data_IF_156210494739
#
_entry.id   IF_156210494739
#
_cell.length_a   1.000
_cell.length_b   1.000
_cell.length_c   1.000
_cell.angle_alpha   90.00
_cell.angle_beta   90.00
_cell.angle_gamma   90.00
#
_symmetry.space_group_name_H-M   'P 1'
#
loop_
_entity.id
_entity.type
_entity.pdbx_description
1 polymer ?
#
# COMPACT_ATOMS: atom_id res chain seq x y z
N UNK A 1 -24.07 4.90 20.98
CA UNK A 1 -23.47 5.87 21.10
C UNK A 1 -21.85 5.52 20.96
N UNK A 2 -21.03 5.97 19.90
CA UNK A 2 -19.96 6.47 20.06
C UNK A 2 -19.40 7.83 20.75
N UNK A 3 -18.33 8.09 21.42
CA UNK A 3 -17.74 9.15 22.14
C UNK A 3 -16.53 9.21 22.13
N UNK A 4 -15.62 10.40 22.11
CA UNK A 4 -14.51 10.83 22.06
C UNK A 4 -13.45 10.11 22.53
N UNK A 5 -13.20 9.57 24.01
CA UNK A 5 -13.00 8.50 24.76
C UNK A 5 -12.70 7.33 24.17
N UNK A 6 -13.02 6.94 23.11
CA UNK A 6 -12.98 5.62 22.26
C UNK A 6 -11.68 5.78 20.79
N UNK A 7 -11.14 6.73 20.84
CA UNK A 7 -9.93 7.61 20.13
C UNK A 7 -9.12 6.67 20.50
N UNK A 8 -8.19 5.99 19.18
CA UNK A 8 -7.21 5.23 19.22
C UNK A 8 -6.43 6.18 19.45
N UNK A 9 -4.96 5.82 20.02
CA UNK A 9 -3.52 6.67 20.51
C UNK A 9 -3.04 7.06 19.46
N UNK A 10 -2.98 8.63 19.25
CA UNK A 10 -2.61 9.02 17.93
C UNK A 10 -1.35 8.54 17.29
N UNK A 11 -0.39 8.11 18.08
CA UNK A 11 1.21 7.72 17.19
C UNK A 11 0.35 5.79 16.66
N UNK A 12 -0.21 5.12 17.17
CA UNK A 12 -1.24 3.75 16.51
C UNK A 12 -2.34 4.04 15.79
N UNK A 13 -2.71 5.36 15.78
CA UNK A 13 -4.18 5.37 14.68
C UNK A 13 -3.42 5.65 13.20
N UNK A 14 -4.18 4.50 12.53
CA UNK A 14 -3.99 4.62 11.17
C UNK A 14 -2.95 2.94 10.48
N UNK A 15 -2.05 3.00 11.62
CA UNK A 15 -1.30 2.08 11.33
C UNK A 15 -1.94 0.56 11.13
N UNK A 16 -1.30 -0.58 10.09
CA UNK A 16 -1.75 -1.80 10.03
C UNK A 16 -1.54 -2.41 11.26
N UNK A 17 -2.24 -4.10 11.32
CA UNK A 17 -1.25 -4.92 12.04
C UNK A 17 0.31 -5.35 11.41
N UNK A 18 0.71 -4.99 10.24
CA UNK A 18 2.11 -5.72 10.19
C UNK A 18 2.90 -3.95 10.36
N UNK A 19 2.32 -2.92 10.92
CA UNK A 19 3.02 -2.06 12.05
C UNK A 19 3.75 -0.49 10.61
N UNK A 20 3.39 -0.93 9.67
CA UNK A 20 3.04 -0.17 8.16
C UNK A 20 2.04 1.02 8.66
N UNK A 21 2.00 2.31 7.88
CA UNK A 21 0.54 3.27 7.65
C UNK A 21 0.08 3.20 5.95
N UNK A 22 -0.55 2.80 5.79
CA UNK A 22 -0.94 2.09 4.24
C UNK A 22 -1.58 4.22 3.85
N UNK A 23 -0.27 3.94 2.14
CA UNK A 23 -0.92 5.10 1.27
C UNK A 23 -1.09 4.47 0.11
N UNK A 24 -2.16 5.27 -0.57
CA UNK A 24 -2.87 4.92 -1.57
C UNK A 24 -2.36 5.21 -2.94
N UNK A 25 -2.19 4.57 -3.88
CA UNK A 25 -1.22 5.12 -5.01
C UNK A 25 -2.27 4.54 -5.99
N UNK A 26 -1.99 5.61 -6.79
CA UNK A 26 -2.82 6.05 -8.51
C UNK A 26 -1.92 5.51 -9.53
N UNK A 27 -0.38 5.87 -9.12
CA UNK A 27 0.38 5.64 -10.50
C UNK A 27 1.98 5.28 -10.09
N UNK A 28 2.54 5.31 -11.03
CA UNK A 28 3.60 4.65 -10.56
C UNK A 28 4.85 5.67 -10.45
N UNK A 29 4.31 7.38 -10.56
CA UNK A 29 5.44 8.22 -9.98
C UNK A 29 4.88 8.77 -8.62
N UNK A 30 3.61 8.21 -7.73
CA UNK A 30 3.49 8.50 -6.38
C UNK A 30 4.37 7.45 -5.63
N UNK A 31 4.93 6.29 -6.54
CA UNK A 31 5.92 5.17 -5.22
C UNK A 31 7.07 6.39 -5.04
N UNK A 32 7.22 7.43 -5.53
CA UNK A 32 8.99 8.46 -5.64
C UNK A 32 8.27 8.66 -4.05
N UNK A 33 7.48 9.39 -4.11
CA UNK A 33 7.04 10.04 -2.32
C UNK A 33 6.95 9.17 -1.10
N UNK A 34 7.44 7.60 -1.34
CA UNK A 34 7.35 6.39 -0.72
C UNK A 34 9.04 6.58 -0.23
N UNK A 35 9.44 6.94 -1.12
CA UNK A 35 11.59 6.71 -1.24
C UNK A 35 11.63 6.59 0.19
N UNK A 36 11.33 7.73 0.84
CA UNK A 36 12.36 7.99 2.15
C UNK A 36 11.37 7.42 3.75
N UNK A 37 10.46 7.24 3.86
CA UNK A 37 9.10 6.35 4.07
C UNK A 37 8.67 4.83 3.67
N UNK A 38 9.69 4.19 3.32
CA UNK A 38 9.79 2.78 3.12
C UNK A 38 9.55 1.76 4.25
N UNK A 39 9.90 1.98 5.45
CA UNK A 39 10.29 1.50 6.81
C UNK A 39 8.97 1.93 7.41
N UNK A 40 8.08 3.22 7.39
CA UNK A 40 7.01 3.44 8.03
C UNK A 40 5.57 3.37 7.44
N UNK A 41 5.59 3.27 6.06
CA UNK A 41 4.78 3.14 5.27
C UNK A 41 4.35 2.37 4.14
N UNK A 42 3.66 1.73 3.64
CA UNK A 42 2.78 1.00 2.88
C UNK A 42 2.45 1.03 0.94
N UNK A 43 2.59 0.94 0.19
CA UNK A 43 1.64 1.21 -0.44
C UNK A 43 0.38 -0.09 -1.27
N UNK A 44 -1.04 1.02 -1.36
CA UNK A 44 -2.01 -0.27 -1.78
C UNK A 44 -2.31 0.94 -2.95
N UNK A 45 -2.13 0.26 -3.94
CA UNK A 45 -3.01 0.18 -5.38
C UNK A 45 -4.15 0.11 -5.77
N UNK A 46 -4.69 1.56 -5.96
CA UNK A 46 -6.09 1.70 -6.17
C UNK A 46 -6.83 0.40 -7.24
N UNK A 47 -8.22 0.11 -6.96
CA UNK A 47 -8.36 -0.79 -7.46
C UNK A 47 -9.20 0.40 -9.06
N UNK A 48 -9.02 1.16 -9.23
CA UNK A 48 -8.92 1.76 -10.53
C UNK A 48 -8.03 1.63 -11.47
N UNK A 49 -6.68 1.26 -10.83
CA UNK A 49 -6.05 1.08 -11.50
C UNK A 49 -5.84 -0.06 -12.96
N UNK A 50 -5.59 -0.21 -14.02
CA UNK A 50 -5.28 -1.10 -15.01
C UNK A 50 -4.77 -2.57 -14.44
N UNK A 51 -5.01 -3.38 -14.71
CA UNK A 51 -3.74 -4.74 -14.37
C UNK A 51 -2.30 -4.31 -14.65
N UNK A 52 -2.17 -3.80 -16.06
CA UNK A 52 -0.80 -3.29 -17.00
C UNK A 52 -0.02 -2.63 -16.10
N UNK A 53 -1.03 -1.30 -15.80
CA UNK A 53 -0.09 -0.79 -14.76
C UNK A 53 0.05 -1.01 -13.00
N UNK A 54 -0.65 -1.86 -12.63
CA UNK A 54 -0.57 -2.24 -11.37
C UNK A 54 0.61 -3.12 -11.28
N UNK A 55 0.60 -4.29 -12.36
CA UNK A 55 1.84 -4.66 -12.84
C UNK A 55 3.12 -3.80 -12.62
N UNK A 56 3.08 -2.80 -13.39
CA UNK A 56 4.64 -1.88 -13.56
C UNK A 56 4.84 -1.25 -12.06
N UNK A 57 3.50 -1.08 -11.31
CA UNK A 57 3.86 -0.46 -9.73
C UNK A 57 4.33 -1.45 -9.40
N UNK A 58 4.02 -2.63 -8.84
CA UNK A 58 4.44 -3.31 -7.93
C UNK A 58 5.61 -3.69 -8.82
N UNK A 59 6.01 -4.28 -9.79
CA UNK A 59 7.10 -4.01 -10.38
C UNK A 59 8.73 -2.87 -9.75
N UNK A 60 8.10 -1.96 -10.29
CA UNK A 60 8.32 -0.53 -9.70
C UNK A 60 9.15 -0.36 -8.24
N UNK A 61 7.98 -1.00 -7.42
CA UNK A 61 8.12 -1.06 -6.01
C UNK A 61 9.06 -1.62 -5.08
N UNK A 62 9.96 -3.15 -5.80
CA UNK A 62 10.66 -3.67 -5.42
C UNK A 62 12.13 -3.10 -5.21
N UNK A 63 12.48 -2.41 -6.09
CA UNK A 63 13.94 -1.75 -5.93
C UNK A 63 13.70 -0.54 -5.06
N UNK A 64 12.70 -0.52 -4.91
CA UNK A 64 12.60 0.68 -3.75
C UNK A 64 11.83 0.70 -2.21
N UNK A 65 12.40 -1.09 -1.94
CA UNK A 65 12.15 -1.51 -1.29
C UNK A 65 10.70 -1.19 -0.50
N UNK A 66 9.46 -0.90 -1.11
CA UNK A 66 8.41 -0.61 -0.96
C UNK A 66 7.32 -1.83 -1.00
N UNK A 67 6.96 -2.03 0.23
CA UNK A 67 5.64 -3.32 0.24
C UNK A 67 4.75 -2.63 -0.19
N UNK A 68 3.98 -3.40 -0.75
CA UNK A 68 2.73 -3.41 -1.29
C UNK A 68 1.84 -4.30 -0.85
N UNK A 69 0.94 -3.80 -0.33
CA UNK A 69 -0.34 -4.44 0.74
C UNK A 69 -1.04 -5.48 -0.73
N UNK A 70 -1.73 -5.18 -1.80
CA UNK A 70 -2.16 -6.03 -2.59
C UNK A 70 -1.47 -6.28 -4.09
N UNK A 71 -0.39 -6.75 -3.55
CA UNK A 71 0.48 -7.06 -4.79
C UNK A 71 0.07 -8.02 -5.79
N UNK A 72 -0.52 -9.11 -5.50
CA UNK A 72 -1.04 -9.59 -6.20
C UNK A 72 -2.28 -9.77 -6.80
N UNK A 73 -2.91 -8.54 -6.16
CA UNK A 73 -4.23 -8.11 -7.52
C UNK A 73 -4.01 -7.66 -9.07
N UNK A 74 -5.67 -8.36 -9.50
CA UNK A 74 -5.36 -8.40 -10.79
C UNK A 74 -4.18 -8.95 -11.72
N UNK A 75 -3.41 -8.74 -11.03
CA UNK A 75 -2.59 -10.32 -11.75
C UNK A 75 -3.05 -11.36 -12.51
N UNK A 76 -3.73 -11.80 -13.43
CA UNK A 76 -4.73 -12.24 -14.01
C UNK A 76 -3.86 -14.07 -13.64
N UNK A 77 -4.99 -14.81 -13.08
CA UNK A 77 -5.05 -15.89 -12.60
C UNK A 77 -3.93 -16.93 -13.44
N UNK A 78 -2.66 -16.88 -12.91
CA UNK A 78 -2.13 -17.99 -13.06
C UNK A 78 -1.72 -18.51 -11.47
N UNK A 79 -2.44 -19.56 -11.41
CA UNK A 79 -1.99 -21.06 -10.39
C UNK A 79 -1.18 -20.38 -8.91
N UNK A 80 -2.09 -20.14 -7.78
CA UNK A 80 -1.66 -20.66 -6.51
C UNK A 80 -2.08 -22.09 -6.46
N UNK A 81 -1.46 -22.80 -6.77
CA UNK A 81 -1.59 -24.16 -6.60
C UNK A 81 -0.69 -24.62 -5.40
#
# INVERSE_FOLDING_TARGET
MTNSGYGSNKKTNHVLPSGFRKFLVHNVKELGVLLMHNTSHCAEVTPHVFSKNHKATVERAAPLTIRVTNSNARLGGKENG
#
